data_IF_743982733043
#
_entry.id   IF_743982733043
#
_cell.length_a   1.000
_cell.length_b   1.000
_cell.length_c   1.000
_cell.angle_alpha   90.00
_cell.angle_beta   90.00
_cell.angle_gamma   90.00
#
_symmetry.space_group_name_H-M   'P 1'
#
loop_
_entity.id
_entity.type
_entity.pdbx_description
1 polymer ?
#
# COMPACT_ATOMS: atom_id res chain seq x y z
N UNK A 1 -6.03 -21.05 41.83
CA UNK A 1 -4.99 -21.43 41.02
C UNK A 1 -5.31 -21.36 39.35
N UNK A 2 -6.59 -21.14 38.80
CA UNK A 2 -7.11 -21.08 37.39
C UNK A 2 -7.00 -19.12 37.02
N UNK A 3 -7.39 -18.45 37.90
CA UNK A 3 -7.42 -17.06 37.51
C UNK A 3 -5.87 -16.97 37.39
N UNK A 4 -4.81 -17.28 37.71
CA UNK A 4 -3.50 -16.98 37.48
C UNK A 4 -2.68 -17.52 36.22
N UNK A 5 -3.50 -18.90 35.72
CA UNK A 5 -3.17 -19.34 35.03
C UNK A 5 -3.58 -18.75 33.67
N UNK A 6 -5.10 -18.82 33.97
CA UNK A 6 -6.01 -17.36 32.69
C UNK A 6 -4.71 -16.30 32.18
N UNK A 7 -4.61 -15.32 33.07
CA UNK A 7 -3.62 -14.28 33.26
C UNK A 7 -2.47 -14.60 32.45
N UNK A 8 -2.00 -15.60 32.67
CA UNK A 8 -0.16 -15.97 32.19
C UNK A 8 -1.14 -16.88 30.53
N UNK A 9 -1.73 -17.09 29.99
CA UNK A 9 -2.45 -17.85 28.89
C UNK A 9 -2.59 -16.41 28.48
N UNK A 10 -3.37 -15.33 28.77
CA UNK A 10 -3.78 -14.34 27.94
C UNK A 10 -2.37 -13.65 27.75
N UNK A 11 -1.08 -13.39 28.75
CA UNK A 11 0.02 -12.82 28.56
C UNK A 11 0.72 -13.07 27.41
N UNK A 12 1.09 -14.27 26.88
CA UNK A 12 1.64 -15.46 26.36
C UNK A 12 0.60 -15.20 24.60
N UNK A 13 -0.60 -15.07 24.75
CA UNK A 13 -0.93 -15.11 23.41
C UNK A 13 -0.62 -13.58 23.25
N UNK A 14 -1.08 -12.61 24.17
CA UNK A 14 -0.96 -11.32 23.81
C UNK A 14 0.96 -10.83 22.76
N UNK A 15 1.61 -11.14 23.62
CA UNK A 15 3.13 -11.29 23.45
C UNK A 15 3.13 -11.97 21.75
N UNK A 16 2.93 -12.88 21.79
CA UNK A 16 2.74 -13.30 20.17
C UNK A 16 1.93 -13.07 19.19
N UNK A 17 0.75 -12.31 19.38
CA UNK A 17 -0.35 -11.27 18.68
C UNK A 17 0.88 -10.14 18.25
N UNK A 18 1.78 -8.92 19.19
CA UNK A 18 2.45 -8.13 19.24
C UNK A 18 3.72 -8.46 18.52
N UNK A 19 4.34 -10.02 18.49
CA UNK A 19 5.21 -10.29 17.64
C UNK A 19 4.65 -10.54 16.11
N UNK A 20 3.94 -11.16 16.25
CA UNK A 20 3.01 -11.64 14.59
C UNK A 20 3.18 -10.28 14.00
N UNK A 21 2.28 -9.63 14.28
CA UNK A 21 2.07 -8.05 14.01
C UNK A 21 3.49 -7.10 13.91
N UNK A 22 4.60 -7.19 14.46
CA UNK A 22 5.40 -6.31 14.55
C UNK A 22 6.58 -6.47 13.46
N UNK A 23 6.63 -8.20 13.31
CA UNK A 23 7.56 -8.93 12.17
C UNK A 23 7.10 -8.69 10.96
N UNK A 24 5.56 -8.55 10.79
CA UNK A 24 5.02 -7.68 9.53
C UNK A 24 5.38 -6.52 8.63
N UNK A 25 5.70 -5.79 9.95
CA UNK A 25 6.20 -4.13 9.60
C UNK A 25 7.38 -4.25 9.06
N UNK A 26 8.36 -5.04 9.67
CA UNK A 26 9.82 -4.82 9.09
C UNK A 26 9.68 -4.87 6.93
N UNK A 27 9.24 -6.47 7.18
CA UNK A 27 8.90 -6.80 5.76
C UNK A 27 8.06 -5.81 4.75
N UNK A 28 6.92 -5.50 5.27
CA UNK A 28 6.25 -4.80 4.67
C UNK A 28 6.86 -2.64 4.27
N UNK A 29 7.57 -2.73 5.30
CA UNK A 29 8.09 -1.53 4.56
C UNK A 29 9.75 -1.95 4.05
N UNK A 30 10.08 -2.69 3.84
CA UNK A 30 10.97 -3.45 2.56
C UNK A 30 10.04 -3.13 1.34
N UNK A 31 9.01 -4.09 1.56
CA UNK A 31 8.36 -4.07 0.41
C UNK A 31 8.05 -2.86 -0.52
N UNK A 32 7.60 -1.80 0.62
CA UNK A 32 6.81 -0.61 0.58
C UNK A 32 8.28 0.30 0.18
N UNK A 33 9.42 0.10 0.44
CA UNK A 33 10.64 1.27 0.15
C UNK A 33 10.72 0.64 -1.40
N UNK A 34 10.85 -0.18 -1.62
CA UNK A 34 10.99 -1.18 -3.24
C UNK A 34 9.79 -0.62 -4.48
N UNK A 35 8.86 -1.08 -3.86
CA UNK A 35 7.30 -0.46 -4.43
C UNK A 35 7.56 0.96 -5.08
N UNK A 36 7.77 2.08 -3.68
CA UNK A 36 7.83 3.17 -3.90
C UNK A 36 9.16 3.70 -5.00
N UNK A 37 10.12 3.05 -5.14
CA UNK A 37 11.07 2.90 -5.31
C UNK A 37 11.05 3.17 -7.04
N UNK A 38 10.50 1.94 -7.26
CA UNK A 38 10.07 1.53 -8.45
C UNK A 38 8.89 2.40 -8.60
N UNK A 39 8.10 2.93 -8.39
CA UNK A 39 6.92 3.80 -9.10
C UNK A 39 7.57 5.35 -9.04
N UNK A 40 8.65 5.11 -8.48
CA UNK A 40 9.32 6.99 -8.21
C UNK A 40 10.37 7.19 -9.34
N UNK A 41 10.50 5.57 -10.42
CA UNK A 41 11.59 5.63 -11.44
C UNK A 41 11.31 6.82 -12.55
N UNK A 42 12.17 7.36 -13.07
CA UNK A 42 11.71 8.37 -13.59
C UNK A 42 11.66 7.82 -15.58
N UNK A 43 11.38 6.56 -15.98
CA UNK A 43 10.91 6.02 -17.16
C UNK A 43 8.93 5.73 -16.06
N UNK A 44 9.24 5.47 -15.06
CA UNK A 44 7.43 5.32 -14.91
C UNK A 44 6.93 6.72 -14.64
N UNK A 45 7.72 7.45 -14.14
CA UNK A 45 6.83 8.34 -14.27
C UNK A 45 6.85 9.34 -15.78
N UNK A 46 7.58 8.94 -16.65
CA UNK A 46 7.27 9.90 -17.83
C UNK A 46 6.30 8.87 -18.20
N UNK A 47 5.87 7.62 -18.23
CA UNK A 47 4.79 6.42 -18.80
C UNK A 47 3.62 7.06 -18.36
N UNK A 48 3.68 7.13 -16.64
CA UNK A 48 2.15 7.91 -15.82
C UNK A 48 2.17 9.64 -16.96
N UNK A 49 3.13 9.74 -17.24
CA UNK A 49 2.47 11.39 -17.47
C UNK A 49 2.01 11.74 -18.71
N UNK A 50 2.66 10.51 -19.64
CA UNK A 50 1.91 10.00 -20.95
C UNK A 50 0.90 9.98 -21.05
N UNK A 51 0.70 8.92 -20.39
CA UNK A 51 -0.77 7.97 -20.37
C UNK A 51 -2.36 9.01 -19.72
N UNK A 52 -1.38 10.13 -18.56
CA UNK A 52 -2.14 11.02 -18.53
C UNK A 52 -2.69 12.36 -19.32
N UNK A 53 -1.38 12.29 -19.88
CA UNK A 53 -1.62 13.58 -20.98
C UNK A 53 -2.76 12.99 -22.51
N UNK A 54 -2.68 11.54 -22.32
CA UNK A 54 -3.38 10.85 -23.63
C UNK A 54 -4.70 10.58 -23.33
N UNK A 55 -5.06 10.47 -21.59
CA UNK A 55 -6.11 10.21 -21.19
C UNK A 55 -7.12 11.51 -21.27
N UNK A 56 -6.62 13.05 -20.76
CA UNK A 56 -7.13 14.25 -20.63
C UNK A 56 -7.17 14.54 -21.83
N UNK A 57 -6.40 14.32 -23.57
CA UNK A 57 -6.85 14.74 -24.67
C UNK A 57 -7.83 13.96 -25.18
N UNK A 58 -7.89 12.80 -25.02
CA UNK A 58 -9.36 12.21 -25.38
C UNK A 58 -10.78 12.46 -24.43
N UNK A 59 -10.52 12.65 -23.00
CA UNK A 59 -11.52 13.42 -22.28
C UNK A 59 -12.26 15.00 -22.87
N UNK A 60 -11.05 15.85 -23.65
CA UNK A 60 -11.70 17.22 -23.75
C UNK A 60 -11.98 16.63 -25.62
N UNK A 61 -11.98 15.79 -26.19
CA UNK A 61 -12.43 15.53 -27.41
C UNK A 61 -13.77 14.83 -26.97
N UNK A 62 -13.70 13.96 -26.46
CA UNK A 62 -15.20 13.76 -25.50
C UNK A 62 -16.54 14.64 -25.50
N UNK A 63 -15.96 15.40 -24.48
CA UNK A 63 -16.47 16.71 -24.37
C UNK A 63 -16.91 17.48 -25.01
N UNK A 64 -15.86 17.93 -26.17
CA UNK A 64 -16.08 18.84 -27.47
C UNK A 64 -17.49 17.96 -28.21
N UNK A 65 -16.94 17.05 -28.37
CA UNK A 65 -18.30 15.94 -29.14
C UNK A 65 -19.25 16.07 -28.40
N UNK A 66 -19.79 16.17 -26.77
CA UNK A 66 -20.54 15.97 -26.69
C UNK A 66 -21.55 17.18 -26.42
N UNK A 67 -21.00 18.56 -26.48
CA UNK A 67 -21.68 19.46 -26.45
C UNK A 67 -21.25 20.34 -27.50
N UNK A 68 -21.39 19.51 -28.99
CA UNK A 68 -21.23 19.87 -30.26
C UNK A 68 -22.25 19.68 -30.23
#
# INVERSE_FOLDING_TARGET
MTALRLLLAAAVAFAFYLIGAKAGRGRYKQIRRNAKKAWNDPTVKKARAGTKKLARRNTKKITKAVHR
#
